data_IF_651836855438
#
_entry.id   IF_651836855438
#
_cell.length_a   1.000
_cell.length_b   1.000
_cell.length_c   1.000
_cell.angle_alpha   90.00
_cell.angle_beta   90.00
_cell.angle_gamma   90.00
#
_symmetry.space_group_name_H-M   'P 1'
#
loop_
_entity.id
_entity.type
_entity.pdbx_description
1 polymer ?
#
# COMPACT_ATOMS: atom_id res chain seq x y z
N UNK A 1 2.17 12.68 29.56
CA UNK A 1 1.68 11.78 28.95
C UNK A 1 1.05 12.48 27.65
N UNK A 2 1.25 11.56 26.43
CA UNK A 2 0.75 11.63 25.37
C UNK A 2 2.49 11.58 24.44
N UNK A 3 2.81 10.06 24.25
CA UNK A 3 3.17 9.93 22.83
C UNK A 3 2.55 9.57 21.65
N UNK A 4 2.20 11.10 20.55
CA UNK A 4 1.70 10.56 19.37
C UNK A 4 2.60 9.99 18.12
N UNK A 5 2.08 8.15 18.17
CA UNK A 5 2.44 7.82 16.89
C UNK A 5 2.83 8.30 15.72
N UNK A 6 3.64 8.79 15.29
CA UNK A 6 3.91 9.28 13.88
C UNK A 6 4.39 7.72 13.19
N UNK A 7 3.56 7.22 12.40
CA UNK A 7 4.01 6.05 11.26
C UNK A 7 5.26 6.95 10.52
N UNK A 8 6.57 6.42 10.90
CA UNK A 8 8.04 7.19 9.90
C UNK A 8 8.13 5.79 9.09
N UNK A 9 7.68 6.18 7.68
CA UNK A 9 7.65 5.10 6.75
C UNK A 9 9.78 5.15 6.56
N UNK A 10 10.00 3.99 6.72
CA UNK A 10 11.54 3.45 6.30
C UNK A 10 12.48 3.23 5.34
N UNK A 11 13.17 4.79 5.48
CA UNK A 11 14.33 4.52 5.03
C UNK A 11 15.35 4.18 5.24
N UNK A 12 15.57 2.60 5.03
CA UNK A 12 17.11 2.40 5.57
C UNK A 12 18.09 2.44 4.55
N UNK A 13 19.14 3.24 4.94
CA UNK A 13 19.96 3.35 4.31
C UNK A 13 20.92 2.15 4.12
N UNK A 14 21.12 1.52 2.73
CA UNK A 14 22.27 0.04 2.71
C UNK A 14 23.64 0.31 2.38
N UNK A 15 24.64 0.63 3.71
CA UNK A 15 25.95 0.39 3.12
C UNK A 15 26.38 -0.41 2.06
N UNK A 16 26.68 -0.01 1.17
CA UNK A 16 27.25 -0.76 0.12
C UNK A 16 28.38 -1.47 -0.17
N UNK A 17 28.80 -2.86 0.46
CA UNK A 17 30.19 -3.03 0.23
C UNK A 17 30.59 -3.29 -1.27
N UNK A 18 31.87 -2.81 -1.41
CA UNK A 18 32.77 -2.52 -2.84
C UNK A 18 32.97 -4.02 -3.85
N UNK A 19 32.60 -4.58 -2.78
CA UNK A 19 32.70 -6.53 -3.77
C UNK A 19 30.74 -6.65 -4.04
N UNK A 20 30.04 -6.14 -3.77
CA UNK A 20 28.52 -6.49 -3.95
C UNK A 20 28.41 -6.43 -5.19
N UNK A 21 28.00 -7.72 -6.30
CA UNK A 21 27.57 -8.08 -7.50
C UNK A 21 26.81 -7.31 -7.94
N UNK A 22 26.58 -6.56 -8.77
CA UNK A 22 25.52 -5.97 -9.11
C UNK A 22 24.00 -6.79 -9.81
N UNK A 23 22.87 -6.84 -9.26
CA UNK A 23 22.03 -7.69 -8.86
C UNK A 23 21.65 -6.44 -9.92
N UNK A 24 20.55 -6.91 -11.16
CA UNK A 24 19.91 -6.88 -12.25
C UNK A 24 19.55 -5.32 -12.44
N UNK A 25 19.99 -4.35 -13.14
CA UNK A 25 19.66 -3.23 -13.65
C UNK A 25 18.56 -2.41 -13.72
N UNK A 26 17.95 -3.57 -13.55
CA UNK A 26 15.97 -3.28 -13.67
C UNK A 26 15.77 -2.87 -11.89
N UNK A 27 15.29 -1.38 -11.58
CA UNK A 27 14.82 -1.05 -10.25
C UNK A 27 14.04 -2.08 -9.75
N UNK A 28 14.86 -3.31 -8.79
CA UNK A 28 13.64 -4.37 -8.30
C UNK A 28 12.80 -3.44 -7.37
N UNK A 29 11.78 -2.88 -7.48
CA UNK A 29 10.98 -2.19 -6.37
C UNK A 29 10.49 -3.25 -5.46
N UNK A 30 10.99 -3.37 -4.39
CA UNK A 30 11.06 -4.40 -3.26
C UNK A 30 10.01 -3.92 -2.48
N UNK A 31 8.54 -4.08 -2.61
CA UNK A 31 7.24 -3.55 -1.82
C UNK A 31 7.15 -4.52 -0.91
N UNK A 32 7.39 -4.14 0.62
CA UNK A 32 6.81 -4.40 1.82
C UNK A 32 6.03 -4.07 2.36
N UNK A 33 5.12 -4.22 3.31
CA UNK A 33 3.99 -3.72 4.18
C UNK A 33 3.78 -4.41 5.02
N UNK A 34 4.23 -3.80 6.68
CA UNK A 34 3.87 -4.39 8.13
C UNK A 34 2.50 -4.18 7.86
N UNK A 35 1.66 -5.27 8.83
CA UNK A 35 0.18 -4.70 9.02
C UNK A 35 0.07 -4.30 10.10
N UNK A 36 -0.67 -3.16 10.77
CA UNK A 36 -0.26 -2.25 11.88
C UNK A 36 -1.11 -2.38 13.09
N UNK A 37 -1.69 -3.55 12.64
CA UNK A 37 -2.64 -4.31 13.88
C UNK A 37 -1.90 -5.73 14.56
N UNK A 38 -1.26 -6.84 13.60
CA UNK A 38 -0.91 -7.77 13.40
C UNK A 38 0.65 -8.16 13.52
N UNK A 39 0.88 -9.23 14.03
CA UNK A 39 2.49 -9.96 13.51
C UNK A 39 2.21 -10.43 11.84
N UNK A 40 1.96 -9.49 11.02
CA UNK A 40 1.55 -10.55 9.56
C UNK A 40 2.22 -9.05 8.82
N UNK A 41 2.76 -9.74 8.00
CA UNK A 41 3.37 -9.05 6.78
C UNK A 41 2.72 -9.38 5.36
N UNK A 42 3.05 -7.99 4.42
CA UNK A 42 2.49 -8.30 3.36
C UNK A 42 3.86 -7.85 2.12
N UNK A 43 4.40 -8.99 1.24
CA UNK A 43 5.53 -8.33 0.47
C UNK A 43 4.88 -9.26 -1.09
N UNK A 44 5.38 -8.20 -2.18
CA UNK A 44 5.88 -8.76 -3.55
C UNK A 44 6.70 -9.60 -3.90
N UNK A 45 6.26 -10.82 -4.26
CA UNK A 45 6.97 -11.81 -4.98
C UNK A 45 6.87 -11.58 -6.76
N UNK A 46 8.46 -11.80 -7.21
CA UNK A 46 8.14 -11.58 -8.84
C UNK A 46 6.96 -12.12 -9.61
N UNK A 47 6.92 -11.32 -10.75
CA UNK A 47 5.90 -11.28 -11.34
C UNK A 47 4.33 -11.16 -10.25
N UNK A 48 3.95 -10.22 -9.96
CA UNK A 48 2.92 -9.78 -9.10
C UNK A 48 2.12 -10.39 -8.29
N UNK A 49 2.84 -11.21 -7.73
CA UNK A 49 2.48 -11.97 -7.03
C UNK A 49 2.60 -11.43 -5.41
N UNK A 50 1.61 -10.93 -4.21
CA UNK A 50 1.12 -10.37 -2.94
C UNK A 50 1.10 -11.33 -2.19
N UNK A 51 2.12 -11.95 -1.47
CA UNK A 51 2.39 -12.70 -0.61
C UNK A 51 2.38 -12.27 1.28
N UNK A 52 1.02 -12.91 1.63
CA UNK A 52 1.14 -12.28 2.88
C UNK A 52 1.44 -12.93 4.08
N UNK A 53 2.50 -13.12 4.87
CA UNK A 53 2.86 -14.23 5.75
C UNK A 53 2.74 -13.61 7.37
N UNK A 54 2.42 -14.61 8.44
CA UNK A 54 2.59 -14.28 9.87
C UNK A 54 4.27 -14.73 9.91
N UNK A 55 4.89 -13.75 11.01
CA UNK A 55 5.67 -13.86 11.25
C UNK A 55 6.64 -15.14 11.97
N UNK A 56 5.17 -16.38 12.46
CA UNK A 56 5.55 -17.54 12.38
C UNK A 56 5.97 -18.09 11.42
N UNK A 57 6.26 -17.77 10.66
CA UNK A 57 6.61 -18.11 9.12
C UNK A 57 5.47 -19.09 8.61
N UNK A 58 4.20 -18.62 8.85
CA UNK A 58 2.92 -19.41 8.42
C UNK A 58 2.43 -18.78 7.16
N UNK A 59 2.34 -19.14 5.91
CA UNK A 59 1.81 -18.13 4.63
C UNK A 59 0.19 -18.23 5.07
N UNK A 60 -0.40 -17.35 5.10
CA UNK A 60 -1.61 -16.54 5.21
C UNK A 60 -2.62 -16.53 3.78
N UNK A 61 -2.10 -16.15 3.15
CA UNK A 61 -2.63 -15.76 1.70
C UNK A 61 -1.96 -15.12 0.66
N UNK A 62 -2.24 -15.83 -0.51
CA UNK A 62 -1.50 -15.37 -2.03
C UNK A 62 -2.25 -14.63 -2.99
N UNK A 63 -2.15 -13.36 -3.60
CA UNK A 63 -2.95 -13.00 -4.93
C UNK A 63 -2.19 -13.02 -5.74
N UNK A 64 -2.68 -13.32 -6.79
CA UNK A 64 -1.91 -13.25 -8.38
C UNK A 64 -2.53 -12.09 -9.22
N UNK A 65 -1.84 -11.21 -9.19
CA UNK A 65 -1.67 -10.13 -10.04
C UNK A 65 -1.85 -9.73 -11.63
N UNK A 66 -2.16 -9.12 -12.48
CA UNK A 66 -2.39 -9.52 -13.77
C UNK A 66 -1.15 -8.62 -14.36
N UNK A 67 -1.10 -6.98 -13.50
CA UNK A 67 -0.42 -6.15 -13.89
C UNK A 67 0.88 -5.72 -12.63
N UNK A 68 2.03 -5.53 -12.61
CA UNK A 68 3.13 -5.26 -11.99
C UNK A 68 2.40 -4.36 -10.78
N UNK A 69 2.42 -4.63 -9.30
CA UNK A 69 2.03 -4.32 -8.63
C UNK A 69 3.59 -3.41 -7.62
N UNK A 70 2.95 -1.59 -8.17
CA UNK A 70 3.89 -1.07 -7.51
C UNK A 70 3.52 0.00 -6.63
N UNK A 71 2.43 -0.02 -5.62
CA UNK A 71 2.25 0.16 -4.43
C UNK A 71 1.71 -0.64 -3.69
N UNK A 72 1.97 -1.02 -2.08
CA UNK A 72 1.02 -1.56 -0.91
C UNK A 72 0.86 -1.06 0.08
N UNK A 73 -0.78 -0.83 0.58
CA UNK A 73 -1.29 -0.24 1.52
C UNK A 73 -1.80 -1.16 2.39
N UNK A 74 -1.86 -1.28 3.83
CA UNK A 74 -2.66 -1.58 4.89
C UNK A 74 -3.59 -0.77 5.55
N UNK A 75 -5.02 -1.05 5.42
CA UNK A 75 -5.48 -0.62 6.11
C UNK A 75 -5.37 -0.44 7.42
N UNK A 76 -5.65 0.40 8.91
CA UNK A 76 -5.96 1.28 9.80
C UNK A 76 -6.43 0.00 10.69
N UNK A 77 -7.11 -0.89 10.49
CA UNK A 77 -8.00 -2.18 11.15
C UNK A 77 -7.10 -3.02 10.90
N UNK A 78 -6.01 -3.21 9.53
CA UNK A 78 -5.23 -4.32 9.79
C UNK A 78 -6.25 -5.85 9.11
N UNK A 79 -7.26 -5.69 8.67
CA UNK A 79 -8.39 -6.85 7.95
C UNK A 79 -7.68 -6.28 5.96
N UNK A 80 -7.67 -5.18 5.92
CA UNK A 80 -7.57 -4.84 4.38
C UNK A 80 -6.52 -4.53 4.06
N UNK A 81 -5.88 -4.98 2.82
CA UNK A 81 -4.94 -4.89 2.19
C UNK A 81 -5.13 -4.23 0.35
N UNK A 82 -4.32 -3.05 0.29
CA UNK A 82 -4.85 -2.47 -0.85
C UNK A 82 -3.16 -2.25 -2.02
N UNK A 83 -3.20 -2.70 -2.86
CA UNK A 83 -2.46 -2.55 -4.10
C UNK A 83 -2.72 -1.55 -5.47
N UNK A 84 -1.77 -0.86 -5.78
CA UNK A 84 -1.79 0.22 -6.71
C UNK A 84 -0.25 -0.89 -7.78
N UNK A 85 -1.28 -0.54 -8.59
CA UNK A 85 -0.67 -1.42 -10.32
C UNK A 85 -0.05 0.08 -11.23
N UNK A 86 1.00 -0.47 -12.14
CA UNK A 86 1.57 0.09 -13.05
C UNK A 86 0.29 0.44 -14.15
N UNK A 87 -0.57 -0.48 -14.28
CA UNK A 87 -1.51 -0.20 -15.04
C UNK A 87 -2.65 0.83 -14.75
N UNK A 88 -2.91 1.30 -13.93
CA UNK A 88 -3.18 2.35 -13.03
C UNK A 88 -4.63 1.52 -12.68
N UNK A 89 -4.91 0.33 -12.41
CA UNK A 89 -5.67 -0.31 -11.43
C UNK A 89 -5.05 -0.72 -9.71
N UNK A 90 -6.34 0.00 -9.21
CA UNK A 90 -6.56 -0.64 -7.78
C UNK A 90 -7.40 -2.06 -7.27
N UNK A 91 -6.41 -2.47 -6.30
CA UNK A 91 -7.25 -3.82 -5.76
C UNK A 91 -7.63 -3.66 -4.12
N UNK A 92 -8.53 -4.18 -3.76
CA UNK A 92 -8.31 -4.15 -2.41
C UNK A 92 -8.93 -5.79 -1.67
N UNK A 93 -8.04 -6.39 -1.13
CA UNK A 93 -7.73 -7.56 -0.43
C UNK A 93 -8.50 -7.71 1.24
N UNK A 94 -9.22 -8.76 1.18
CA UNK A 94 -9.74 -8.91 2.48
C UNK A 94 -8.95 -10.12 3.00
N UNK A 95 -7.74 -9.80 3.53
CA UNK A 95 -7.03 -10.65 4.64
C UNK A 95 -7.12 -11.82 5.42
N UNK A 96 -8.24 -11.84 5.71
CA UNK A 96 -8.95 -12.69 6.63
C UNK A 96 -9.97 -13.66 5.98
N UNK A 97 -11.04 -13.49 4.97
CA UNK A 97 -11.13 -13.94 4.08
C UNK A 97 -9.99 -14.72 2.55
N UNK A 98 -9.15 -13.97 2.63
CA UNK A 98 -8.35 -14.06 1.32
C UNK A 98 -9.07 -14.05 -0.21
N UNK A 99 -10.12 -13.55 -0.03
CA UNK A 99 -10.64 -12.60 -1.60
C UNK A 99 -10.43 -11.06 -1.53
N UNK A 100 -10.76 -11.45 -3.23
CA UNK A 100 -10.32 -9.75 -3.83
C UNK A 100 -11.14 -8.98 -3.50
N UNK A 101 -11.43 -8.42 -2.49
CA UNK A 101 -12.84 -7.82 -2.13
C UNK A 101 -13.18 -6.56 -2.80
N UNK A 102 -12.42 -5.53 -3.41
CA UNK A 102 -12.66 -5.01 -4.72
C UNK A 102 -11.45 -4.61 -5.63
N UNK A 103 -12.30 -4.51 -6.70
CA UNK A 103 -11.06 -4.31 -8.08
C UNK A 103 -11.89 -2.80 -8.83
N UNK A 104 -10.58 -1.83 -8.38
CA UNK A 104 -10.90 -0.21 -9.54
C UNK A 104 -10.45 -0.34 -10.89
N UNK A 105 -10.42 -0.91 -12.11
CA UNK A 105 -9.72 -1.06 -12.94
C UNK A 105 -9.64 0.33 -13.15
N UNK A 106 -8.58 0.76 -14.40
CA UNK A 106 -8.19 2.31 -14.28
C UNK A 106 -8.84 3.65 -13.16
N UNK A 107 -8.37 3.50 -12.29
CA UNK A 107 -8.65 4.07 -11.17
C UNK A 107 -7.89 5.90 -11.88
N UNK A 108 -6.49 5.21 -12.37
CA UNK A 108 -6.04 6.07 -12.93
C UNK A 108 -5.10 6.07 -14.32
N UNK A 109 -5.13 6.92 -14.95
CA UNK A 109 -4.53 6.85 -16.33
C UNK A 109 -2.86 6.52 -16.37
N UNK A 110 -1.98 6.77 -14.91
CA UNK A 110 -0.89 5.93 -15.39
C UNK A 110 -0.80 5.45 -13.81
N UNK A 111 0.82 5.13 -13.84
CA UNK A 111 0.94 4.24 -12.99
C UNK A 111 0.78 4.78 -11.23
N UNK A 112 0.26 3.59 -10.48
CA UNK A 112 0.20 4.46 -9.18
C UNK A 112 1.46 3.88 -8.55
N UNK A 113 2.15 5.08 -8.00
CA UNK A 113 3.44 5.34 -7.39
C UNK A 113 3.20 5.47 -5.99
N UNK A 114 2.15 5.73 -5.52
CA UNK A 114 2.07 5.41 -3.70
C UNK A 114 0.45 5.34 -3.40
N UNK A 115 0.37 4.58 -2.78
CA UNK A 115 -1.28 4.64 -1.79
C UNK A 115 -1.33 5.03 -0.16
N UNK A 116 -1.96 5.47 0.26
CA UNK A 116 -2.20 6.24 1.83
C UNK A 116 -3.80 5.57 2.06
N UNK A 117 -3.95 4.96 3.21
CA UNK A 117 -5.56 4.75 3.67
C UNK A 117 -5.68 5.61 4.54
N UNK A 118 -6.82 6.61 4.26
CA UNK A 118 -7.41 7.68 5.05
C UNK A 118 -8.61 6.60 5.88
N UNK A 119 -8.74 6.71 7.00
CA UNK A 119 -10.03 6.61 7.75
C UNK A 119 -10.57 7.64 7.76
N UNK A 120 -11.60 7.83 7.72
CA UNK A 120 -12.72 9.21 7.74
C UNK A 120 -13.36 9.04 9.73
N UNK A 121 -11.62 9.25 10.40
CA UNK A 121 -12.27 9.66 11.94
C UNK A 121 -12.88 10.72 12.28
N UNK A 122 -13.05 11.48 11.36
CA UNK A 122 -13.69 13.10 11.88
C UNK A 122 -14.08 13.58 10.27
N UNK A 123 -15.28 13.53 10.55
CA UNK A 123 -16.27 14.52 9.36
C UNK A 123 -16.17 15.80 9.99
N UNK A 124 -15.04 16.56 11.01
CA UNK A 124 -14.62 17.73 11.78
C UNK A 124 -13.33 17.87 12.50
N UNK A 125 -12.60 18.46 11.20
CA UNK A 125 -11.46 19.25 11.99
C UNK A 125 -10.81 20.43 10.29
N UNK A 126 -11.64 20.11 9.39
CA UNK A 126 -11.13 21.13 8.43
C UNK A 126 -12.30 22.20 8.26
N UNK A 127 -13.42 21.69 8.58
CA UNK A 127 -14.63 22.69 8.21
C UNK A 127 -14.29 23.95 8.79
N UNK A 128 -13.26 24.68 8.25
CA UNK A 128 -13.32 26.81 8.34
C UNK A 128 -12.96 27.46 6.88
N UNK A 129 -13.36 26.51 5.98
CA UNK A 129 -13.37 27.68 5.10
C UNK A 129 -14.63 26.88 3.87
N UNK A 130 -15.55 27.41 3.24
CA UNK A 130 -16.79 26.32 2.82
C UNK A 130 -16.61 26.99 1.41
N UNK A 131 -15.05 26.66 0.64
CA UNK A 131 -15.29 27.19 -0.41
C UNK A 131 -14.18 26.12 -1.57
N UNK A 132 -13.70 24.88 -0.88
CA UNK A 132 -12.82 23.64 -2.01
C UNK A 132 -13.90 22.76 -2.49
N UNK A 133 -14.34 22.67 -3.31
CA UNK A 133 -15.06 21.46 -3.52
C UNK A 133 -14.33 20.25 -4.08
N UNK A 134 -14.93 18.89 -3.43
CA UNK A 134 -14.92 17.62 -3.41
C UNK A 134 -14.06 17.16 -4.47
N UNK A 135 -14.04 18.33 -5.33
CA UNK A 135 -12.80 17.59 -6.54
C UNK A 135 -11.58 17.62 -7.14
N UNK A 136 -11.22 18.32 -5.75
CA UNK A 136 -9.78 19.08 -5.63
C UNK A 136 -8.55 18.79 -5.47
N UNK A 137 -9.02 17.29 -4.75
CA UNK A 137 -7.91 17.01 -3.51
C UNK A 137 -6.77 16.12 -4.44
N UNK A 138 -6.76 15.43 -5.62
CA UNK A 138 -6.22 14.22 -6.31
C UNK A 138 -5.37 15.22 -8.02
N UNK A 139 -4.68 16.18 -7.75
CA UNK A 139 -3.65 16.63 -8.54
C UNK A 139 -2.11 16.59 -8.96
N UNK A 140 -1.87 15.22 -7.57
CA UNK A 140 -0.28 14.43 -7.58
C UNK A 140 -0.69 13.63 -7.83
N UNK A 141 0.53 12.96 -8.37
CA UNK A 141 0.49 11.22 -8.88
C UNK A 141 1.02 10.68 -7.62
N UNK A 142 -0.09 10.47 -6.54
CA UNK A 142 -0.53 9.71 -5.11
C UNK A 142 -2.18 9.53 -5.20
N UNK A 143 -2.20 7.85 -5.03
CA UNK A 143 -3.81 7.91 -5.17
C UNK A 143 -4.07 7.31 -4.05
N UNK A 144 -5.16 8.70 -3.30
CA UNK A 144 -5.44 8.57 -2.00
C UNK A 144 -6.46 7.26 -2.15
N UNK A 145 -6.76 6.13 -0.96
CA UNK A 145 -7.70 5.33 -1.01
C UNK A 145 -8.68 5.83 0.06
N UNK A 146 -9.40 6.77 -0.18
CA UNK A 146 -10.47 6.89 0.76
C UNK A 146 -11.89 5.80 0.71
N UNK A 147 -11.37 4.76 1.85
CA UNK A 147 -12.99 3.83 1.92
C UNK A 147 -13.74 4.64 3.03
N UNK A 148 -14.91 4.58 2.64
CA UNK A 148 -16.02 5.15 4.12
C UNK A 148 -15.97 4.38 5.45
#
# INVERSE_FOLDING_TARGET
GHWGGTCMASQCFRRVHPDDKALSSEPVRRLAAWCPTMDVLAFVVGEGVIAVHRLSWVKLVHFEESSPVSALCWAPDGRSLASGHDDGTLNIFDVESGETSSTTPKAHSAPITSLTWVTNTSRSKWRTDSSVPIEELCKDRTSQILVP
#
